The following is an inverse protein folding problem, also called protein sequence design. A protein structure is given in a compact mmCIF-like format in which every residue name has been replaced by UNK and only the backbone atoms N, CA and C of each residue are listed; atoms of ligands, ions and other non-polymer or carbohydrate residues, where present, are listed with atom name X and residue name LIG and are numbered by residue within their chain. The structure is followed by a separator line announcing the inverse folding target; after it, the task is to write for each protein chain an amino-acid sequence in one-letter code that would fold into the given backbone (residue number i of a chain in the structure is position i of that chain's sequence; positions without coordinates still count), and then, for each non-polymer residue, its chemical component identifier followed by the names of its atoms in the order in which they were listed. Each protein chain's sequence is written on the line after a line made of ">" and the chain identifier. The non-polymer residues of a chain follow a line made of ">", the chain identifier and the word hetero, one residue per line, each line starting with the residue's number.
data_IF_869685321182
#
_entry.id   IF_869685321182
#
_cell.length_a   1.000
_cell.length_b   1.000
_cell.length_c   1.000
_cell.angle_alpha   90.00
_cell.angle_beta   90.00
_cell.angle_gamma   90.00
#
_symmetry.space_group_name_H-M   'P 1'
#
loop_
_entity.id
_entity.type
_entity.pdbx_description
1 polymer ?
#
# COMPACT_ATOMS: atom_id res chain seq x y z
N UNK A 1 2.76 -23.66 1.80
CA UNK A 1 2.91 -22.55 0.91
C UNK A 1 3.74 -21.57 1.24
N UNK A 2 4.43 -21.64 0.10
CA UNK A 2 5.91 -20.62 0.58
C UNK A 2 5.63 -19.29 1.08
N UNK A 3 6.25 -19.33 2.35
CA UNK A 3 5.80 -17.62 3.17
C UNK A 3 5.98 -16.37 1.94
N UNK A 4 6.84 -16.61 1.14
CA UNK A 4 7.42 -15.93 0.10
C UNK A 4 6.14 -14.93 -0.65
N UNK A 5 5.59 -16.51 -1.05
CA UNK A 5 4.40 -16.28 -2.18
C UNK A 5 2.92 -15.38 -1.54
N UNK A 6 3.14 -15.72 -0.01
CA UNK A 6 1.58 -14.87 0.67
C UNK A 6 2.73 -13.32 1.01
N UNK A 7 3.13 -13.19 1.20
CA UNK A 7 4.28 -11.63 0.90
C UNK A 7 3.74 -11.21 -0.72
N UNK A 8 4.19 -11.55 -1.23
CA UNK A 8 3.80 -11.17 -2.88
C UNK A 8 2.34 -10.83 -2.64
N UNK A 9 1.57 -11.73 -2.52
CA UNK A 9 0.00 -11.63 -2.37
C UNK A 9 -0.53 -10.48 -2.05
N UNK A 10 0.06 -10.16 -0.64
CA UNK A 10 -0.32 -8.97 0.33
C UNK A 10 0.16 -8.00 -0.18
N UNK A 11 1.42 -7.74 -0.77
CA UNK A 11 1.87 -6.50 -1.53
C UNK A 11 1.15 -6.21 -2.64
N UNK A 12 1.06 -7.31 -3.65
CA UNK A 12 -0.09 -6.75 -4.53
C UNK A 12 -1.05 -6.41 -4.27
N UNK A 13 -2.06 -7.14 -3.20
CA UNK A 13 -3.57 -6.34 -2.42
C UNK A 13 -3.46 -5.24 -2.04
N UNK A 14 -2.18 -4.84 -1.19
CA UNK A 14 -2.01 -3.60 -0.87
C UNK A 14 -2.07 -2.43 -1.75
N UNK A 15 -1.53 -2.62 -3.28
CA UNK A 15 -0.83 -1.89 -4.74
C UNK A 15 -2.95 -2.11 -5.05
N UNK A 16 -3.65 -2.59 -4.85
CA UNK A 16 -5.11 -3.01 -5.21
C UNK A 16 -5.68 -2.17 -4.71
N UNK A 17 -5.52 -2.60 -3.25
CA UNK A 17 -6.27 -1.52 -2.28
C UNK A 17 -6.28 0.08 -2.05
N UNK A 18 -4.86 0.29 -2.76
CA UNK A 18 -4.95 1.59 -3.09
C UNK A 18 -5.98 2.15 -4.34
N UNK A 19 -6.96 1.64 -5.26
CA UNK A 19 -8.01 1.84 -5.85
C UNK A 19 -8.83 2.50 -5.00
N UNK A 20 -9.28 1.83 -4.21
CA UNK A 20 -10.53 1.90 -3.35
C UNK A 20 -10.29 3.75 -2.48
N UNK A 21 -9.16 4.27 -2.18
CA UNK A 21 -9.26 5.47 -1.35
C UNK A 21 -8.98 6.41 -3.14
N UNK A 22 -8.43 6.27 -4.29
CA UNK A 22 -8.22 6.71 -5.41
C UNK A 22 -9.49 6.85 -5.66
N UNK A 23 -10.90 5.91 -5.96
CA UNK A 23 -12.32 6.08 -6.43
C UNK A 23 -12.90 6.61 -5.36
N UNK A 24 -12.48 6.89 -4.15
CA UNK A 24 -13.02 7.94 -3.19
C UNK A 24 -12.63 9.68 -3.02
N UNK A 25 -11.68 9.69 -3.39
CA UNK A 25 -10.68 10.69 -3.75
C UNK A 25 -11.50 11.43 -5.61
N UNK A 26 -11.72 10.45 -6.18
CA UNK A 26 -12.33 11.01 -7.51
C UNK A 26 -13.41 11.41 -7.42
N UNK A 27 -14.62 10.60 -6.51
CA UNK A 27 -15.97 11.20 -6.24
C UNK A 27 -16.33 12.29 -5.88
N UNK A 28 -15.01 12.41 -4.52
CA UNK A 28 -14.67 14.12 -4.32
C UNK A 28 -14.30 15.30 -5.21
N UNK A 29 -13.71 14.80 -5.88
CA UNK A 29 -13.03 15.60 -7.46
C UNK A 29 -14.43 15.98 -7.89
N UNK A 30 -15.35 14.87 -8.30
CA UNK A 30 -16.41 15.06 -8.98
C UNK A 30 -17.26 16.55 -8.26
N UNK A 31 -17.45 16.33 -7.35
CA UNK A 31 -18.36 17.18 -6.11
C UNK A 31 -17.63 18.16 -6.23
N UNK A 32 -16.42 18.73 -6.05
CA UNK A 32 -16.02 19.66 -5.88
C UNK A 32 -15.37 20.19 -6.89
N UNK A 33 -14.94 19.46 -8.08
CA UNK A 33 -14.03 20.20 -9.36
C UNK A 33 -12.49 20.74 -8.54
N UNK A 34 -11.86 20.57 -7.55
CA UNK A 34 -10.98 20.93 -7.24
C UNK A 34 -9.69 20.10 -7.58
N UNK A 35 -8.63 21.33 -8.35
CA UNK A 35 -7.31 20.39 -8.64
C UNK A 35 -6.54 19.78 -7.79
N UNK A 36 -6.93 20.27 -6.46
CA UNK A 36 -5.78 19.26 -5.15
C UNK A 36 -6.32 17.75 -5.44
N UNK A 37 -7.81 17.53 -5.82
CA UNK A 37 -7.88 16.28 -5.55
C UNK A 37 -7.57 15.25 -6.49
N UNK A 38 -7.29 15.85 -7.53
CA UNK A 38 -6.13 15.31 -8.44
C UNK A 38 -4.60 14.86 -8.69
N UNK A 39 -3.97 15.92 -7.79
CA UNK A 39 -3.20 15.75 -7.45
C UNK A 39 -2.68 14.44 -6.07
N UNK A 40 -3.86 14.29 -5.75
CA UNK A 40 -4.12 13.36 -4.38
C UNK A 40 -3.96 11.91 -5.16
N UNK A 41 -5.33 12.25 -6.60
CA UNK A 41 -4.80 10.81 -6.88
C UNK A 41 -3.80 10.81 -7.63
N UNK A 42 -3.60 11.19 -8.37
CA UNK A 42 -1.74 10.89 -9.16
C UNK A 42 -0.80 10.64 -7.95
N UNK A 43 -0.42 11.07 -6.55
CA UNK A 43 -0.08 10.42 -5.54
C UNK A 43 -0.40 8.99 -5.64
N UNK A 44 -1.73 8.85 -5.35
CA UNK A 44 -1.79 7.65 -4.77
C UNK A 44 -1.32 6.51 -6.17
N UNK A 45 -1.68 7.08 -7.18
CA UNK A 45 -1.39 5.89 -8.12
C UNK A 45 -0.10 5.67 -8.39
N UNK A 46 0.73 6.97 -8.65
CA UNK A 46 2.10 6.73 -8.39
C UNK A 46 2.73 5.85 -7.05
N UNK A 47 2.05 5.69 -6.00
CA UNK A 47 2.56 5.20 -5.22
C UNK A 47 2.26 3.42 -5.23
N UNK A 48 1.38 3.47 -5.45
CA UNK A 48 0.28 1.96 -6.27
C UNK A 48 1.50 1.09 -6.91
N UNK A 49 1.53 1.71 -8.29
CA UNK A 49 2.44 1.28 -9.69
C UNK A 49 4.18 1.57 -8.83
N UNK A 50 4.48 1.84 -7.68
CA UNK A 50 5.66 1.87 -6.88
C UNK A 50 5.45 0.60 -6.19
N UNK A 51 4.39 -0.16 -5.18
CA UNK A 51 4.59 -0.68 -4.49
C UNK A 51 4.15 -2.43 -5.54
N UNK A 52 3.63 -2.02 -6.74
CA UNK A 52 3.43 -3.21 -7.67
C UNK A 52 4.96 -3.40 -8.19
N UNK A 53 5.37 -2.61 -8.86
CA UNK A 53 6.46 -2.60 -9.48
C UNK A 53 7.83 -3.10 -7.95
N UNK A 54 7.87 -3.17 -7.07
CA UNK A 54 8.65 -3.02 -6.41
C UNK A 54 8.32 -4.66 -5.22
N UNK A 55 6.77 -4.76 -6.28
CA UNK A 55 6.58 -5.77 -4.85
C UNK A 55 7.21 -7.28 -5.07
N UNK A 56 8.35 -7.69 -6.03
CA UNK A 56 9.17 -8.70 -6.06
C UNK A 56 10.48 -8.45 -5.36
N UNK A 57 10.87 -7.34 -4.76
CA UNK A 57 12.14 -6.63 -4.21
C UNK A 57 12.40 -7.92 -3.15
N UNK A 58 13.29 -8.10 -2.70
CA UNK A 58 13.88 -8.66 -1.58
C UNK A 58 13.43 -7.93 -0.46
N UNK A 59 13.73 -6.61 -0.29
CA UNK A 59 13.17 -5.31 0.69
C UNK A 59 11.93 -5.10 1.18
N UNK A 60 11.03 -6.06 0.73
CA UNK A 60 9.63 -6.37 1.36
C UNK A 60 10.22 -7.53 2.42
N UNK A 61 10.63 -7.72 2.28
CA UNK A 61 11.51 -9.08 3.31
C UNK A 61 11.92 -8.72 4.56
N UNK A 62 12.02 -7.08 4.42
CA UNK A 62 12.64 -6.53 5.94
C UNK A 62 11.30 -6.31 7.01
N UNK A 63 11.04 -6.31 7.96
CA UNK A 63 10.16 -5.83 8.73
C UNK A 63 10.01 -4.35 8.86
N UNK A 64 11.17 -3.94 8.92
CA UNK A 64 11.22 -2.16 9.67
C UNK A 64 10.99 -1.65 8.44
N UNK A 65 11.06 -2.17 6.86
CA UNK A 65 10.80 -1.43 5.84
C UNK A 65 9.16 -1.78 5.03
N UNK A 66 8.36 -2.41 5.82
CA UNK A 66 7.19 -2.99 5.28
C UNK A 66 6.24 -1.88 6.22
N UNK A 67 6.97 -1.83 7.38
CA UNK A 67 5.96 -0.77 8.64
C UNK A 67 6.60 0.54 8.47
N UNK A 68 7.59 1.22 7.90
CA UNK A 68 7.66 2.51 7.16
C UNK A 68 6.57 3.07 5.74
N UNK A 69 6.59 2.22 5.25
CA UNK A 69 5.54 1.76 4.09
C UNK A 69 3.81 2.00 4.68
N UNK A 70 3.52 0.76 5.38
CA UNK A 70 2.52 1.06 6.43
C UNK A 70 2.07 2.22 6.60
N UNK A 71 3.22 3.21 7.31
CA UNK A 71 2.81 4.58 7.71
C UNK A 71 3.07 5.54 6.86
N UNK A 72 3.18 5.38 5.53
CA UNK A 72 3.57 6.36 5.20
C UNK A 72 1.78 5.96 4.01
N UNK A 73 1.60 4.68 3.96
CA UNK A 73 0.18 4.58 3.53
C UNK A 73 -0.78 4.83 4.40
N UNK A 74 -0.92 5.05 5.58
CA UNK A 74 -1.80 5.42 6.85
C UNK A 74 -2.09 6.91 6.79
N UNK A 75 -0.91 7.32 6.62
CA UNK A 75 -0.71 8.59 6.71
C UNK A 75 -1.31 9.47 5.09
N UNK A 76 -0.43 9.67 4.28
CA UNK A 76 -0.62 10.30 2.93
C UNK A 76 -2.01 9.63 2.15
N UNK A 77 -2.46 8.50 2.16
CA UNK A 77 -3.00 8.20 1.18
C UNK A 77 -4.66 7.13 1.89
N UNK A 78 -4.13 7.04 2.66
CA UNK A 78 -5.98 6.56 4.50
C UNK A 78 -5.54 4.98 4.84
N UNK A 79 -6.49 4.89 5.70
CA UNK A 79 -6.59 3.77 6.71
C UNK A 79 -6.65 2.22 5.94
N UNK A 80 -7.43 2.42 4.42
CA UNK A 80 -7.81 1.62 4.16
C UNK A 80 -6.16 1.10 3.24
N UNK A 81 -5.65 0.98 2.58
CA UNK A 81 -4.19 0.11 2.73
C UNK A 81 -3.36 -0.05 3.77
N UNK A 82 -3.55 0.78 5.00
CA UNK A 82 -2.43 0.20 5.83
C UNK A 82 -3.14 -1.05 6.55
N UNK A 83 -4.02 -1.52 6.39
CA UNK A 83 -4.23 -2.82 6.96
C UNK A 83 -4.12 -3.89 6.39
N UNK A 84 -3.85 -4.25 4.83
CA UNK A 84 -3.11 -5.47 4.46
C UNK A 84 -1.68 -5.20 4.46
N UNK A 85 -0.99 -3.86 4.55
CA UNK A 85 0.21 -3.73 5.06
C UNK A 85 1.09 -4.08 6.29
N UNK A 86 -0.04 -4.04 7.49
CA UNK A 86 -0.18 -4.46 9.06
C UNK A 86 -0.17 -6.08 8.84
N UNK A 87 -1.07 -6.55 7.95
CA UNK A 87 -1.11 -7.85 7.64
C UNK A 87 0.32 -8.58 7.46
N UNK A 88 0.68 -7.99 5.95
CA UNK A 88 2.01 -8.68 5.96
C UNK A 88 3.13 -8.32 6.91
N UNK A 89 3.29 -7.50 7.77
CA UNK A 89 4.38 -6.99 8.97
C UNK A 89 3.88 -8.16 9.84
N UNK A 90 2.78 -8.28 10.48
CA UNK A 90 2.59 -9.62 10.88
C UNK A 90 2.75 -10.69 10.66
N UNK A 91 2.49 -11.26 9.61
CA UNK A 91 3.59 -12.31 8.75
C UNK A 91 5.22 -12.36 8.58
N UNK A 92 5.39 -11.38 8.65
CA UNK A 92 6.79 -11.10 8.53
C UNK A 92 7.60 -11.29 10.33
N UNK A 93 7.04 -10.84 11.19
CA UNK A 93 7.56 -10.50 12.81
C UNK A 93 6.77 -12.33 13.19
N UNK A 94 6.11 -12.79 12.81
CA UNK A 94 5.84 -14.53 12.97
C UNK A 94 6.59 -15.39 12.20
N UNK A 95 7.40 -15.31 10.96
CA UNK A 95 8.36 -15.93 10.63
C UNK A 95 9.57 -15.49 10.87
N UNK A 96 10.08 -14.79 12.22
CA UNK A 96 11.06 -14.99 12.67
C UNK A 96 12.42 -15.06 12.07
N UNK A 97 13.20 -13.44 12.18
CA UNK A 97 14.12 -13.07 11.09
C UNK A 97 15.17 -12.23 12.51
N UNK A 98 15.86 -13.20 13.66
CA UNK A 98 16.68 -12.80 14.09
C UNK A 98 17.60 -11.18 13.73
#
# INVERSE_FOLDING_TARGET
>A
MDIQRKILIDVRLAGWSCLLPASVMLVYYQWTRDVFFLIMIGLIAIYAAFVLATATSEKWHRPNYVLQMAWVALFFIGVVPAIPLFFAYHGERKAGWK
#
